data_IF_509366726458
#
_entry.id   IF_509366726458
#
_cell.length_a   1.000
_cell.length_b   1.000
_cell.length_c   1.000
_cell.angle_alpha   90.00
_cell.angle_beta   90.00
_cell.angle_gamma   90.00
#
_symmetry.space_group_name_H-M   'P 1'
#
loop_
_entity.id
_entity.type
_entity.pdbx_description
1 polymer ?
#
# COMPACT_ATOMS: atom_id res chain seq x y z
N UNK A 1 -10.98 -18.77 -4.13
CA UNK A 1 -12.06 -18.28 -3.25
C UNK A 1 -11.31 -18.63 -1.78
N UNK A 2 -10.67 -17.47 -0.82
CA UNK A 2 -10.90 -17.46 0.06
C UNK A 2 -11.72 -17.08 0.99
N UNK A 3 -13.01 -17.62 1.11
CA UNK A 3 -14.51 -17.45 2.20
C UNK A 3 -13.32 -17.35 3.56
N UNK A 4 -12.63 -16.08 3.97
CA UNK A 4 -12.67 -16.24 5.47
C UNK A 4 -12.96 -15.14 6.27
N UNK A 5 -13.64 -15.24 6.99
CA UNK A 5 -14.67 -15.01 8.20
C UNK A 5 -13.71 -14.32 8.89
N UNK A 6 -13.24 -13.18 8.57
CA UNK A 6 -12.47 -12.62 9.63
C UNK A 6 -13.53 -11.71 10.41
N UNK A 7 -13.96 -12.74 11.53
CA UNK A 7 -14.40 -12.20 12.66
C UNK A 7 -14.35 -10.59 13.54
N UNK A 8 -15.75 -9.72 13.59
CA UNK A 8 -15.19 -8.60 13.81
C UNK A 8 -14.10 -8.04 14.60
N UNK A 9 -13.63 -6.91 14.64
CA UNK A 9 -12.93 -6.04 15.31
C UNK A 9 -13.12 -6.25 16.42
N UNK A 10 -12.56 -6.98 17.85
CA UNK A 10 -12.42 -6.69 19.09
C UNK A 10 -11.87 -6.10 19.91
N UNK A 11 -12.09 -5.12 20.57
CA UNK A 11 -10.93 -4.24 21.14
C UNK A 11 -11.24 -4.70 22.38
N UNK A 12 -10.42 -5.78 22.95
CA UNK A 12 -10.19 -6.36 24.70
C UNK A 12 -9.34 -5.34 25.27
N UNK A 13 -9.71 -4.40 25.91
CA UNK A 13 -9.07 -3.92 26.81
C UNK A 13 -8.52 -4.66 27.63
N UNK A 14 -6.91 -4.84 28.61
CA UNK A 14 -6.74 -5.02 29.88
C UNK A 14 -6.27 -4.03 30.75
N UNK A 15 -6.18 -3.97 32.00
CA UNK A 15 -6.11 -2.87 32.93
C UNK A 15 -6.68 -2.05 32.89
N UNK A 16 -7.92 -1.89 33.62
CA UNK A 16 -8.55 -0.24 34.14
C UNK A 16 -8.68 -0.30 35.63
N UNK A 17 -7.79 -0.24 36.19
CA UNK A 17 -7.69 0.48 37.40
C UNK A 17 -7.70 1.78 37.83
N UNK A 18 -8.68 2.23 37.66
CA UNK A 18 -9.13 3.95 37.88
C UNK A 18 -10.53 4.07 37.65
N UNK A 19 -11.44 4.94 38.49
CA UNK A 19 -12.59 5.27 38.64
C UNK A 19 -12.57 6.87 37.08
N UNK A 20 -13.29 6.49 36.06
CA UNK A 20 -13.38 7.35 35.11
C UNK A 20 -12.55 7.06 33.84
N UNK A 21 -11.87 5.97 33.30
CA UNK A 21 -11.22 6.13 31.97
C UNK A 21 -12.08 6.43 31.11
N UNK A 22 -12.38 7.05 29.86
CA UNK A 22 -12.82 7.28 28.61
C UNK A 22 -11.55 7.27 27.79
N UNK A 23 -11.64 5.68 27.36
CA UNK A 23 -11.01 5.13 26.26
C UNK A 23 -11.20 5.45 25.10
N UNK A 24 -10.68 6.54 24.19
CA UNK A 24 -10.90 6.91 22.93
C UNK A 24 -10.16 5.86 21.80
N UNK A 25 -11.32 5.41 21.42
CA UNK A 25 -10.77 4.39 19.92
C UNK A 25 -10.69 5.16 18.74
N UNK A 26 -9.70 5.54 18.52
CA UNK A 26 -9.25 6.10 17.08
C UNK A 26 -8.72 5.07 16.52
N UNK A 27 -9.60 5.07 15.35
CA UNK A 27 -9.40 3.96 14.31
C UNK A 27 -8.91 4.52 12.76
N UNK A 28 -7.26 4.60 12.97
CA UNK A 28 -6.43 5.24 12.15
C UNK A 28 -6.69 4.12 10.87
N UNK A 29 -7.54 4.53 10.17
CA UNK A 29 -7.90 4.00 8.53
C UNK A 29 -9.19 4.43 8.13
N UNK A 30 -9.82 5.36 7.99
CA UNK A 30 -11.04 5.55 7.12
C UNK A 30 -10.60 5.83 5.46
N UNK A 31 -10.51 4.71 5.08
CA UNK A 31 -10.38 5.07 3.38
C UNK A 31 -11.68 4.38 2.56
N UNK A 32 -12.74 4.48 3.55
CA UNK A 32 -13.68 4.59 2.58
C UNK A 32 -14.47 5.73 1.52
N UNK A 33 -14.82 5.79 0.59
CA UNK A 33 -15.14 6.85 -0.21
C UNK A 33 -16.85 6.32 0.15
N UNK A 34 -17.86 7.33 0.06
CA UNK A 34 -19.20 6.61 -0.27
C UNK A 34 -19.82 7.01 -1.43
N UNK A 35 -20.03 5.90 -2.13
CA UNK A 35 -20.75 5.74 -3.72
C UNK A 35 -21.52 7.03 -3.67
N UNK A 36 -22.28 7.30 -3.03
CA UNK A 36 -23.54 8.03 -2.92
C UNK A 36 -23.44 9.24 -1.74
N UNK A 37 -23.78 10.60 -2.25
CA UNK A 37 -23.32 11.72 -1.65
C UNK A 37 -24.36 11.51 -0.56
N UNK A 38 -23.57 12.19 0.43
CA UNK A 38 -24.20 12.99 1.89
C UNK A 38 -25.42 12.56 2.66
N UNK A 39 -24.82 11.22 3.70
CA UNK A 39 -25.66 11.06 4.61
C UNK A 39 -25.28 10.87 6.05
N UNK A 40 -24.21 11.50 6.51
CA UNK A 40 -23.74 11.26 7.88
C UNK A 40 -22.29 11.20 7.90
N UNK A 41 -21.71 12.08 8.56
CA UNK A 41 -20.14 12.02 8.88
C UNK A 41 -20.39 10.91 9.88
N UNK A 42 -19.09 9.61 9.17
CA UNK A 42 -18.86 8.37 9.87
C UNK A 42 -17.67 9.01 10.84
N UNK A 43 -18.15 8.47 12.44
CA UNK A 43 -17.54 9.64 13.78
C UNK A 43 -16.22 8.45 13.75
N UNK A 44 -15.08 9.68 13.36
CA UNK A 44 -13.92 9.32 13.40
C UNK A 44 -13.37 8.98 15.48
N UNK A 45 -13.87 8.76 16.04
CA UNK A 45 -13.98 8.84 17.35
C UNK A 45 -14.98 7.93 18.23
N UNK A 46 -14.73 6.93 18.50
CA UNK A 46 -15.73 6.33 19.61
C UNK A 46 -14.91 6.61 21.19
N UNK A 47 -15.94 7.29 21.68
CA UNK A 47 -15.83 7.15 23.20
C UNK A 47 -16.41 5.62 23.67
N UNK A 48 -15.51 5.23 24.45
CA UNK A 48 -15.94 3.71 25.30
C UNK A 48 -15.87 3.82 26.67
N UNK A 49 -16.71 3.61 27.24
CA UNK A 49 -17.08 3.48 28.52
C UNK A 49 -17.60 2.45 29.35
N UNK A 50 -16.96 2.13 30.69
CA UNK A 50 -17.22 1.16 31.43
C UNK A 50 -18.56 0.76 31.54
N UNK A 51 -18.98 -0.21 31.00
CA UNK A 51 -20.54 -0.68 31.23
C UNK A 51 -21.22 -0.68 32.72
N UNK A 52 -22.38 -0.75 33.21
CA UNK A 52 -23.09 -1.32 34.44
C UNK A 52 -23.06 -2.88 34.19
N UNK A 53 -22.94 -3.48 33.34
CA UNK A 53 -23.20 -4.95 33.66
C UNK A 53 -21.88 -5.32 32.40
N UNK A 54 -21.07 -6.11 32.96
CA UNK A 54 -19.94 -6.55 32.38
C UNK A 54 -20.26 -7.25 31.00
N UNK A 55 -20.17 -7.00 29.60
CA UNK A 55 -20.42 -7.89 28.78
C UNK A 55 -18.72 -8.82 27.98
N UNK A 56 -18.06 -8.63 28.56
CA UNK A 56 -16.64 -9.02 27.94
C UNK A 56 -16.72 -10.70 27.94
N UNK A 57 -16.06 -11.51 27.27
CA UNK A 57 -16.00 -12.64 26.67
C UNK A 57 -14.33 -13.16 27.11
N UNK A 58 -14.18 -14.33 27.44
CA UNK A 58 -12.21 -15.15 27.55
C UNK A 58 -12.48 -16.35 26.67
N UNK A 59 -11.32 -16.98 26.52
CA UNK A 59 -11.37 -17.77 25.94
C UNK A 59 -12.02 -19.24 26.67
N UNK A 60 -12.31 -20.24 26.44
CA UNK A 60 -13.00 -21.26 27.12
C UNK A 60 -12.30 -22.60 26.16
N UNK A 61 -13.54 -23.43 26.34
CA UNK A 61 -13.07 -24.71 25.62
C UNK A 61 -12.75 -25.23 23.99
N UNK A 62 -12.14 -25.80 23.51
CA UNK A 62 -11.13 -26.04 22.32
C UNK A 62 -11.64 -27.09 21.95
N UNK A 63 -12.70 -27.27 20.85
CA UNK A 63 -13.13 -28.40 19.97
C UNK A 63 -12.62 -28.62 18.56
N UNK A 64 -11.86 -29.37 18.44
CA UNK A 64 -11.71 -30.34 17.04
C UNK A 64 -12.42 -31.08 16.59
N UNK A 65 -13.09 -30.43 15.18
CA UNK A 65 -14.02 -30.72 13.73
C UNK A 65 -13.83 -31.22 13.27
N UNK A 66 -13.94 -32.33 12.76
CA UNK A 66 -13.67 -33.00 11.07
C UNK A 66 -14.29 -32.69 10.11
N UNK A 67 -15.19 -31.49 10.29
CA UNK A 67 -15.46 -30.50 9.25
C UNK A 67 -16.21 -29.51 9.41
N UNK A 68 -16.28 -28.45 8.74
CA UNK A 68 -17.48 -26.81 8.92
C UNK A 68 -18.74 -27.44 9.37
N UNK A 69 -18.79 -28.60 8.92
CA UNK A 69 -20.29 -28.88 9.14
C UNK A 69 -20.90 -29.58 10.53
N UNK A 70 -20.24 -30.13 11.04
CA UNK A 70 -19.77 -30.74 12.51
C UNK A 70 -19.22 -29.43 13.55
N UNK A 71 -18.84 -28.46 12.93
CA UNK A 71 -18.00 -27.54 13.78
C UNK A 71 -19.57 -26.55 14.28
N UNK A 72 -20.28 -26.25 12.92
CA UNK A 72 -21.81 -25.63 12.96
C UNK A 72 -22.48 -26.34 14.06
N UNK A 73 -22.40 -27.71 14.18
CA UNK A 73 -23.03 -28.43 15.29
C UNK A 73 -22.83 -27.54 16.42
N UNK A 74 -21.61 -28.13 16.93
CA UNK A 74 -20.72 -27.51 18.19
C UNK A 74 -20.89 -26.45 18.69
N UNK A 75 -21.82 -25.29 17.65
CA UNK A 75 -22.17 -23.77 18.14
C UNK A 75 -23.12 -23.49 19.63
N UNK A 76 -22.92 -23.77 20.41
CA UNK A 76 -24.02 -23.35 21.39
C UNK A 76 -24.66 -21.81 20.97
N UNK A 77 -25.85 -22.04 21.33
CA UNK A 77 -26.50 -20.82 20.91
C UNK A 77 -26.05 -19.37 22.23
N UNK A 78 -26.16 -19.72 23.23
CA UNK A 78 -26.00 -19.33 24.67
C UNK A 78 -24.81 -18.50 24.63
N UNK A 79 -23.28 -18.93 23.81
CA UNK A 79 -22.09 -18.83 24.06
C UNK A 79 -21.53 -18.18 22.72
N UNK A 80 -20.74 -17.63 23.15
CA UNK A 80 -19.90 -16.83 21.71
C UNK A 80 -18.99 -17.87 21.11
N UNK A 81 -18.49 -18.16 20.16
CA UNK A 81 -17.68 -19.21 19.84
C UNK A 81 -16.65 -18.30 18.32
N UNK A 82 -15.65 -18.79 18.46
CA UNK A 82 -14.50 -18.46 16.75
C UNK A 82 -14.43 -19.86 16.67
N UNK A 83 -14.75 -19.92 14.96
CA UNK A 83 -14.34 -20.90 14.30
C UNK A 83 -13.33 -20.87 12.87
N UNK A 84 -11.91 -21.63 13.50
CA UNK A 84 -11.61 -21.56 12.89
C UNK A 84 -10.88 -22.75 11.71
N UNK A 85 -11.04 -22.64 10.80
CA UNK A 85 -11.23 -23.37 9.28
C UNK A 85 -9.95 -23.52 8.90
N UNK A 86 -9.28 -25.11 9.33
CA UNK A 86 -7.70 -24.81 8.76
C UNK A 86 -7.28 -25.87 7.33
N UNK A 87 -8.72 -26.63 7.35
CA UNK A 87 -8.49 -27.24 6.38
C UNK A 87 -10.10 -27.87 5.86
N UNK A 88 -10.67 -28.22 4.92
CA UNK A 88 -11.39 -28.91 4.56
C UNK A 88 -12.14 -29.98 5.58
N UNK A 89 -11.14 -30.73 5.96
CA UNK A 89 -11.14 -31.89 6.91
C UNK A 89 -10.64 -31.49 8.52
N UNK A 90 -10.48 -30.16 8.98
CA UNK A 90 -10.79 -29.86 9.99
C UNK A 90 -10.70 -28.70 10.59
N UNK A 91 -11.54 -28.32 11.30
CA UNK A 91 -12.47 -26.59 11.84
C UNK A 91 -11.85 -26.87 13.45
N UNK A 92 -11.14 -25.72 14.05
CA UNK A 92 -10.78 -25.56 15.74
C UNK A 92 -11.88 -24.74 16.19
N UNK A 93 -12.93 -24.94 16.75
CA UNK A 93 -14.17 -24.14 17.83
C UNK A 93 -13.31 -23.99 18.94
N UNK A 94 -13.24 -22.67 19.14
CA UNK A 94 -13.04 -21.78 20.48
C UNK A 94 -14.09 -21.65 21.00
N UNK A 95 -14.81 -21.72 21.86
CA UNK A 95 -15.89 -21.26 22.88
C UNK A 95 -15.36 -20.14 23.94
N UNK A 96 -15.69 -19.17 23.89
CA UNK A 96 -16.21 -17.82 24.68
C UNK A 96 -16.81 -17.66 25.76
N UNK A 97 -16.57 -17.81 27.40
CA UNK A 97 -17.15 -17.48 28.44
C UNK A 97 -17.48 -16.16 28.73
N UNK A 98 -18.45 -15.54 30.15
CA UNK A 98 -18.24 -14.65 30.10
C UNK A 98 -17.12 -14.58 31.36
N UNK A 99 -16.60 -13.39 30.85
CA UNK A 99 -15.60 -12.40 31.61
C UNK A 99 -16.38 -11.25 32.17
N UNK A 100 -16.25 -11.27 33.54
CA UNK A 100 -16.81 -10.39 34.46
C UNK A 100 -15.91 -9.07 34.38
N UNK A 101 -14.55 -9.19 34.32
CA UNK A 101 -13.61 -7.78 34.35
C UNK A 101 -13.39 -7.33 32.85
N UNK A 102 -13.72 -7.76 31.88
CA UNK A 102 -13.56 -7.03 30.81
C UNK A 102 -15.14 -6.33 29.82
N UNK A 103 -15.36 -5.60 29.29
CA UNK A 103 -16.75 -5.04 28.46
C UNK A 103 -15.85 -4.98 27.15
N UNK A 104 -16.76 -5.57 26.19
CA UNK A 104 -16.72 -6.07 24.65
C UNK A 104 -17.77 -5.14 23.85
N UNK A 105 -17.15 -4.07 22.86
CA UNK A 105 -17.72 -3.01 22.30
C UNK A 105 -17.37 -3.78 20.94
N UNK A 106 -18.73 -4.08 20.08
CA UNK A 106 -18.50 -4.55 18.96
C UNK A 106 -18.80 -2.85 18.06
N UNK A 107 -18.37 -3.10 16.72
CA UNK A 107 -19.02 -1.10 16.17
C UNK A 107 -19.03 -2.01 14.69
N UNK A 108 -20.63 -1.98 14.73
CA UNK A 108 -21.66 -2.31 13.73
C UNK A 108 -21.81 -1.68 12.55
N UNK A 109 -21.13 -0.35 12.49
CA UNK A 109 -20.48 -0.09 10.95
C UNK A 109 -19.41 -0.11 9.94
N UNK A 110 -18.76 -0.99 10.99
CA UNK A 110 -17.20 -1.81 9.98
C UNK A 110 -17.62 -3.43 9.57
N UNK A 111 -17.24 -3.40 8.71
CA UNK A 111 -17.49 -5.35 7.93
C UNK A 111 -16.03 -5.95 7.66
N UNK A 112 -15.54 -6.64 7.74
CA UNK A 112 -14.53 -7.46 7.58
C UNK A 112 -14.64 -7.89 6.46
N UNK A 113 -15.03 -7.52 5.23
CA UNK A 113 -14.64 -7.96 3.94
C UNK A 113 -13.99 -6.37 3.44
N UNK A 114 -12.80 -7.18 2.76
CA UNK A 114 -11.47 -6.62 2.16
C UNK A 114 -12.28 -6.05 1.13
N UNK A 115 -11.92 -4.77 0.72
CA UNK A 115 -12.18 -4.08 -0.82
C UNK A 115 -10.71 -3.88 -1.27
N UNK A 116 -10.89 -4.08 -2.87
CA UNK A 116 -9.74 -3.86 -3.35
C UNK A 116 -8.35 -2.66 -2.70
N UNK A 117 -7.16 -3.02 -2.55
CA UNK A 117 -6.40 -2.34 -2.56
C UNK A 117 -6.28 -2.26 -1.07
N UNK A 118 -6.98 -2.85 0.10
CA UNK A 118 -6.94 -3.31 1.27
C UNK A 118 -5.82 -3.82 1.59
N UNK A 119 -4.96 -2.93 2.36
CA UNK A 119 -3.28 -3.25 3.43
C UNK A 119 -3.52 -4.28 4.76
N UNK A 120 -2.95 -5.24 4.71
CA UNK A 120 -3.11 -6.14 5.70
C UNK A 120 -1.58 -5.92 6.42
N UNK A 121 -1.65 -5.36 7.50
CA UNK A 121 -0.18 -5.16 8.78
C UNK A 121 -0.32 -6.74 9.04
N UNK A 122 0.79 -7.32 9.30
CA UNK A 122 1.12 -8.51 9.96
C UNK A 122 2.61 -8.09 10.67
N UNK A 123 2.78 -6.95 11.05
CA UNK A 123 3.23 -6.81 12.30
C UNK A 123 5.06 -7.12 11.82
N UNK A 124 5.24 -6.60 10.53
CA UNK A 124 6.79 -6.74 9.71
C UNK A 124 6.73 -7.14 8.22
N UNK A 125 5.10 -7.96 7.81
CA UNK A 125 5.25 -7.74 6.41
C UNK A 125 3.57 -6.96 6.23
N UNK A 126 3.33 -5.91 5.21
CA UNK A 126 2.36 -5.99 4.66
C UNK A 126 2.25 -6.72 3.41
N UNK A 127 0.64 -7.11 3.26
CA UNK A 127 -0.03 -7.82 2.16
C UNK A 127 -1.02 -6.80 2.09
N UNK A 128 -0.75 -6.61 0.59
CA UNK A 128 -1.58 -6.02 -0.96
C UNK A 128 -2.66 -6.68 -1.06
N UNK A 129 -4.09 -6.78 -0.73
CA UNK A 129 -5.12 -7.67 -1.49
C UNK A 129 -5.77 -7.23 -2.44
N UNK A 130 -5.85 -7.84 -3.14
CA UNK A 130 -6.79 -7.39 -4.89
C UNK A 130 -7.47 -8.40 -5.14
N UNK A 131 -8.56 -7.37 -5.42
CA UNK A 131 -9.37 -8.08 -5.87
C UNK A 131 -9.75 -8.66 -7.46
N UNK A 132 -10.69 -10.55 -8.32
CA UNK A 132 -10.02 -10.07 -9.22
C UNK A 132 -10.67 -9.29 -10.64
N UNK A 133 -11.62 -8.23 -10.26
CA UNK A 133 -12.03 -6.99 -10.56
C UNK A 133 -10.95 -5.93 -10.94
N UNK A 134 -9.74 -5.65 -9.51
CA UNK A 134 -8.98 -5.10 -9.78
C UNK A 134 -7.97 -5.50 -10.37
N UNK A 135 -7.42 -6.70 -9.99
CA UNK A 135 -6.42 -7.42 -11.03
C UNK A 135 -6.49 -7.28 -12.49
N UNK A 136 -8.36 -7.44 -13.36
CA UNK A 136 -8.27 -7.27 -14.46
C UNK A 136 -8.00 -6.08 -15.48
N UNK A 137 -7.94 -4.90 -14.35
CA UNK A 137 -7.59 -3.64 -14.45
C UNK A 137 -5.77 -3.30 -14.66
N UNK A 138 -5.65 -4.01 -14.35
CA UNK A 138 -3.94 -4.56 -14.24
C UNK A 138 -3.18 -4.89 -15.66
N UNK A 139 -1.93 -3.78 -15.70
CA UNK A 139 -0.98 -4.18 -16.48
C UNK A 139 -1.18 -5.99 -16.52
N UNK A 140 -0.69 -6.96 -17.87
CA UNK A 140 -0.08 -8.17 -17.73
C UNK A 140 1.63 -7.06 -17.71
N UNK A 141 2.44 -8.66 -17.26
CA UNK A 141 4.20 -8.65 -17.86
C UNK A 141 4.15 -8.36 -19.27
N UNK A 142 3.65 -9.06 -20.32
CA UNK A 142 3.41 -8.67 -21.67
C UNK A 142 2.87 -7.17 -21.78
N UNK A 143 2.41 -6.57 -21.13
CA UNK A 143 1.46 -4.90 -21.47
C UNK A 143 2.61 -4.29 -21.05
N UNK A 144 3.68 -4.27 -20.07
CA UNK A 144 4.49 -3.47 -19.46
C UNK A 144 5.76 -3.58 -20.25
N UNK A 145 5.97 -5.11 -20.51
CA UNK A 145 6.88 -5.20 -21.45
C UNK A 145 6.40 -4.40 -23.08
N UNK A 146 5.52 -4.16 -23.46
CA UNK A 146 4.80 -3.66 -24.64
C UNK A 146 4.88 -1.97 -24.24
N UNK A 147 4.55 -1.51 -23.33
CA UNK A 147 4.75 0.27 -23.28
C UNK A 147 6.15 0.43 -22.78
N UNK A 148 7.19 -0.41 -22.59
CA UNK A 148 8.53 -0.19 -22.42
C UNK A 148 9.21 -0.13 -23.90
N UNK A 149 8.87 -1.21 -24.86
CA UNK A 149 9.70 -1.29 -26.08
C UNK A 149 8.47 0.40 -26.98
N UNK A 150 7.68 0.67 -26.30
CA UNK A 150 7.14 1.40 -27.06
C UNK A 150 7.67 3.04 -26.37
N UNK A 151 8.00 3.38 -25.26
CA UNK A 151 9.12 4.18 -25.12
C UNK A 151 10.22 4.36 -26.21
N UNK A 152 10.97 3.28 -25.99
CA UNK A 152 11.96 2.97 -26.47
C UNK A 152 11.63 2.96 -28.15
N UNK A 153 11.08 2.88 -28.72
CA UNK A 153 10.37 2.88 -29.89
C UNK A 153 10.38 4.35 -30.32
N UNK A 154 9.91 5.36 -29.48
CA UNK A 154 9.97 6.65 -29.37
C UNK A 154 11.13 7.72 -29.75
N UNK A 155 12.47 6.81 -29.52
CA UNK A 155 13.54 7.25 -29.83
C UNK A 155 14.13 8.41 -28.85
N UNK A 156 13.66 8.33 -27.57
CA UNK A 156 13.68 9.69 -26.24
C UNK A 156 15.26 10.27 -26.40
N UNK A 157 15.39 11.37 -26.82
CA UNK A 157 16.95 12.17 -26.93
C UNK A 157 17.45 12.31 -25.58
N UNK A 158 18.92 12.19 -25.43
CA UNK A 158 19.24 13.13 -24.47
C UNK A 158 19.63 14.77 -24.76
N UNK A 159 19.13 15.84 -24.35
CA UNK A 159 19.56 17.10 -24.27
C UNK A 159 20.51 17.54 -24.76
N UNK A 160 21.50 16.85 -23.91
CA UNK A 160 23.00 17.54 -23.99
C UNK A 160 24.29 16.31 -24.55
N UNK A 161 23.34 15.64 -24.12
CA UNK A 161 24.42 14.04 -25.35
C UNK A 161 24.25 13.42 -26.20
N UNK A 162 23.06 14.01 -27.14
CA UNK A 162 22.63 13.47 -28.39
C UNK A 162 22.29 11.94 -28.54
N UNK A 163 22.52 11.61 -27.40
CA UNK A 163 22.22 10.10 -27.18
C UNK A 163 20.90 9.91 -27.11
N UNK A 164 20.35 8.35 -27.37
CA UNK A 164 19.59 8.05 -27.97
C UNK A 164 18.73 6.92 -26.49
N UNK A 165 17.90 7.41 -25.69
CA UNK A 165 18.09 6.50 -24.38
C UNK A 165 17.11 5.48 -24.70
N UNK A 166 17.62 4.42 -23.57
CA UNK A 166 16.50 3.42 -23.88
C UNK A 166 16.25 2.59 -22.02
N UNK A 167 15.07 2.38 -22.01
CA UNK A 167 14.73 1.77 -20.59
C UNK A 167 15.33 0.05 -20.85
N UNK A 168 16.35 -0.32 -19.84
CA UNK A 168 16.31 -1.99 -19.87
C UNK A 168 15.61 -2.45 -19.69
N UNK A 169 15.72 -3.36 -20.08
CA UNK A 169 14.66 -5.09 -19.96
C UNK A 169 14.68 -4.55 -17.91
N UNK A 170 12.78 -5.42 -18.26
CA UNK A 170 12.39 -5.86 -16.61
C UNK A 170 13.13 -6.51 -15.69
N UNK A 171 14.35 -7.64 -16.46
CA UNK A 171 15.02 -8.24 -15.51
C UNK A 171 16.29 -7.13 -14.64
N UNK A 172 15.94 -6.48 -13.74
CA UNK A 172 16.92 -5.91 -13.06
C UNK A 172 18.20 -6.50 -13.08
N UNK A 173 19.14 -5.95 -13.69
CA UNK A 173 20.57 -5.86 -14.04
C UNK A 173 20.89 -4.91 -12.30
N UNK A 174 22.14 -5.73 -11.64
CA UNK A 174 22.07 -4.19 -11.06
C UNK A 174 22.97 -3.16 -11.81
N UNK A 175 23.55 -3.38 -12.65
CA UNK A 175 24.82 -2.36 -13.09
C UNK A 175 23.63 -1.55 -14.06
N UNK A 176 23.75 -0.22 -13.84
CA UNK A 176 22.71 1.11 -14.67
C UNK A 176 23.67 1.10 -16.28
N UNK A 177 22.79 0.43 -17.43
CA UNK A 177 22.89 0.96 -18.74
C UNK A 177 23.65 2.20 -19.11
N UNK A 178 24.66 2.30 -19.96
CA UNK A 178 25.18 3.47 -20.06
C UNK A 178 23.84 4.89 -21.14
N UNK A 179 23.06 3.76 -21.69
CA UNK A 179 21.40 4.47 -22.10
C UNK A 179 20.91 4.50 -21.39
N UNK A 180 20.56 4.35 -20.50
CA UNK A 180 19.42 4.16 -19.68
C UNK A 180 19.09 5.64 -19.58
N UNK A 181 17.97 6.13 -19.04
CA UNK A 181 17.31 7.38 -18.85
C UNK A 181 17.28 7.85 -17.34
N UNK A 182 17.93 8.76 -16.68
CA UNK A 182 17.84 9.55 -15.76
C UNK A 182 16.99 10.98 -15.42
N UNK A 183 16.60 11.13 -14.50
CA UNK A 183 15.71 11.83 -14.52
C UNK A 183 15.80 13.15 -13.19
N UNK A 184 15.86 14.65 -13.51
CA UNK A 184 16.13 15.65 -12.26
C UNK A 184 14.71 15.39 -11.89
N UNK A 185 14.79 15.23 -10.52
CA UNK A 185 12.77 15.13 -9.99
C UNK A 185 12.24 15.95 -9.26
N UNK A 186 13.07 16.94 -9.47
CA UNK A 186 12.64 18.65 -9.12
C UNK A 186 12.04 19.04 -10.32
N UNK A 187 11.85 18.65 -11.57
CA UNK A 187 11.18 19.18 -12.88
C UNK A 187 10.93 18.12 -13.80
N UNK A 188 11.27 17.17 -13.87
CA UNK A 188 10.50 15.92 -14.66
C UNK A 188 11.69 16.09 -15.74
N UNK A 189 12.26 17.00 -15.71
CA UNK A 189 13.11 16.48 -17.24
C UNK A 189 14.46 15.26 -17.57
N UNK A 190 14.01 14.28 -18.15
CA UNK A 190 14.76 13.19 -18.59
C UNK A 190 15.71 13.50 -19.41
N UNK A 191 17.00 12.84 -19.10
CA UNK A 191 18.69 12.98 -19.82
C UNK A 191 19.18 11.70 -19.82
N UNK A 192 20.55 11.48 -20.46
CA UNK A 192 21.55 10.45 -20.18
C UNK A 192 22.29 10.37 -18.90
N UNK A 193 23.05 9.36 -18.30
CA UNK A 193 24.27 9.67 -16.82
C UNK A 193 25.30 10.95 -17.55
N UNK A 194 25.89 11.44 -17.06
CA UNK A 194 26.32 12.49 -16.70
C UNK A 194 27.04 12.87 -15.41
N UNK A 195 28.39 13.39 -15.31
CA UNK A 195 28.95 13.96 -14.47
C UNK A 195 29.49 15.00 -14.22
N UNK A 196 29.00 15.92 -14.89
CA UNK A 196 29.39 17.36 -14.90
C UNK A 196 28.57 17.88 -14.15
N UNK A 197 29.21 18.74 -13.34
CA UNK A 197 28.25 19.71 -12.02
C UNK A 197 28.12 19.09 -10.99
N UNK A 198 29.19 17.86 -10.64
CA UNK A 198 29.56 17.24 -9.60
C UNK A 198 30.18 17.98 -8.53
N UNK A 199 30.18 19.46 -7.72
CA UNK A 199 30.57 19.94 -6.68
C UNK A 199 30.98 18.80 -5.48
N UNK A 200 31.77 18.57 -5.56
CA UNK A 200 32.24 17.33 -4.50
C UNK A 200 31.88 17.61 -3.22
N UNK A 201 31.45 18.80 -2.86
CA UNK A 201 31.06 19.46 -1.53
C UNK A 201 29.92 19.40 -1.07
N UNK A 202 29.33 18.68 -0.09
CA UNK A 202 28.34 18.98 0.90
C UNK A 202 26.97 18.19 -0.01
N UNK A 203 26.86 17.03 0.64
CA UNK A 203 25.16 16.64 0.28
C UNK A 203 24.64 15.78 -1.01
N UNK A 204 26.18 15.96 -2.49
CA UNK A 204 26.34 15.12 -3.32
C UNK A 204 25.26 14.55 -4.16
N UNK A 205 23.97 14.65 -3.94
CA UNK A 205 22.57 13.99 -4.59
C UNK A 205 22.02 15.29 -5.48
N UNK A 206 21.70 16.61 -5.47
CA UNK A 206 21.47 17.68 -6.05
C UNK A 206 22.40 18.01 -7.33
N UNK A 207 21.72 17.93 -8.19
CA UNK A 207 22.08 18.82 -9.41
C UNK A 207 21.20 19.69 -10.22
N UNK A 208 21.91 20.40 -10.88
CA UNK A 208 21.55 21.84 -11.33
C UNK A 208 20.91 20.96 -13.07
N UNK A 209 19.47 21.29 -13.43
CA UNK A 209 18.85 20.88 -14.89
C UNK A 209 19.56 21.54 -16.01
N UNK A 210 19.93 21.17 -16.84
CA UNK A 210 20.64 22.27 -17.96
C UNK A 210 19.47 22.74 -18.76
N UNK A 211 18.08 22.05 -18.52
CA UNK A 211 17.05 22.62 -19.07
C UNK A 211 16.57 23.87 -18.80
N UNK A 212 16.67 24.27 -17.69
CA UNK A 212 15.63 24.89 -16.45
C UNK A 212 16.15 25.55 -15.71
N UNK A 213 17.29 25.14 -15.32
CA UNK A 213 18.77 25.37 -13.77
C UNK A 213 18.06 24.69 -12.33
N UNK A 214 16.59 24.37 -12.69
CA UNK A 214 15.85 23.20 -11.15
C UNK A 214 16.47 22.31 -10.71
N UNK A 215 17.58 22.72 -9.08
CA UNK A 215 17.92 22.05 -8.55
C UNK A 215 17.61 20.58 -7.61
N UNK A 216 18.25 19.88 -8.15
CA UNK A 216 17.20 18.72 -6.96
C UNK A 216 17.91 17.15 -7.48
N UNK A 217 17.56 15.87 -6.85
CA UNK A 217 18.01 15.15 -7.38
C UNK A 217 17.80 14.47 -8.17
N UNK A 218 19.45 13.96 -8.82
CA UNK A 218 19.43 13.48 -10.41
C UNK A 218 19.50 11.55 -9.95
N UNK A 219 18.43 11.16 -10.36
CA UNK A 219 18.88 9.69 -10.37
C UNK A 219 18.26 8.84 -11.53
N UNK A 220 18.50 7.49 -11.20
CA UNK A 220 18.24 6.74 -12.40
C UNK A 220 16.54 6.04 -12.67
N UNK A 221 16.11 6.62 -13.65
CA UNK A 221 14.56 5.57 -14.01
C UNK A 221 14.55 4.40 -14.15
N UNK A 222 13.67 4.03 -13.46
CA UNK A 222 13.24 1.77 -13.35
C UNK A 222 11.75 1.62 -13.90
N UNK A 223 11.77 1.06 -14.81
CA UNK A 223 9.99 0.77 -14.61
C UNK A 223 9.66 -0.03 -13.87
N UNK A 224 8.50 0.28 -12.84
CA UNK A 224 8.02 -0.37 -12.04
C UNK A 224 7.49 -2.00 -12.51
N UNK A 225 8.38 -3.35 -11.43
CA UNK A 225 7.91 -4.77 -12.21
C UNK A 225 6.86 -4.92 -12.37
N UNK A 226 6.63 -4.77 -10.60
CA UNK A 226 5.73 -5.48 -10.43
C UNK A 226 4.02 -5.18 -11.02
N UNK A 227 3.28 -6.47 -11.27
CA UNK A 227 1.87 -6.01 -12.20
C UNK A 227 1.08 -5.81 -10.58
N UNK A 228 0.77 -6.17 -9.90
CA UNK A 228 0.03 -6.44 -8.97
C UNK A 228 -0.44 -5.35 -8.11
N UNK A 229 0.87 -4.08 -8.13
CA UNK A 229 0.86 -2.62 -7.55
C UNK A 229 0.37 -1.57 -8.51
N UNK A 230 0.50 -1.87 -9.90
CA UNK A 230 -0.26 -1.10 -10.61
C UNK A 230 -1.98 -0.95 -10.24
N UNK A 231 -2.76 0.14 -10.39
CA UNK A 231 -4.54 0.25 -10.53
C UNK A 231 -4.81 0.92 -11.87
N UNK A 232 -4.19 0.88 -13.12
CA UNK A 232 -4.45 0.48 -14.37
C UNK A 232 -3.02 0.23 -15.14
N UNK A 233 -3.40 0.22 -16.49
CA UNK A 233 -3.06 -0.30 -17.61
C UNK A 233 -2.26 1.00 -18.33
N UNK A 234 -2.32 2.06 -17.79
CA UNK A 234 -1.56 3.68 -18.55
C UNK A 234 -0.42 3.17 -19.09
N UNK A 235 0.34 4.53 -19.94
CA UNK A 235 1.55 4.79 -20.44
C UNK A 235 2.48 5.19 -18.76
N UNK A 236 3.76 4.70 -18.56
CA UNK A 236 4.58 5.22 -17.77
C UNK A 236 5.15 6.28 -17.49
N UNK A 237 4.07 7.49 -17.30
CA UNK A 237 4.46 8.70 -17.71
C UNK A 237 5.19 9.51 -16.29
N UNK A 238 5.38 9.14 -15.22
CA UNK A 238 5.24 9.72 -14.06
C UNK A 238 6.55 9.08 -13.05
N UNK A 239 7.44 9.50 -12.51
CA UNK A 239 8.38 8.71 -11.33
C UNK A 239 7.88 8.81 -9.94
N UNK A 240 7.93 8.00 -8.87
CA UNK A 240 8.16 8.70 -7.41
C UNK A 240 9.43 8.88 -7.27
N UNK A 241 8.89 10.05 -6.06
CA UNK A 241 10.58 10.47 -5.80
C UNK A 241 10.69 10.20 -4.17
N UNK A 242 12.01 9.73 -3.75
CA UNK A 242 13.18 10.10 -4.73
C UNK A 242 13.68 8.90 -5.53
N UNK A 243 12.95 7.79 -5.21
CA UNK A 243 14.05 6.76 -5.88
C UNK A 243 13.47 6.33 -7.59
N UNK A 244 12.65 6.99 -8.80
CA UNK A 244 12.78 6.81 -10.03
C UNK A 244 12.32 5.72 -10.48
N UNK A 245 11.25 4.91 -10.05
CA UNK A 245 10.36 3.95 -10.22
C UNK A 245 9.36 4.40 -11.07
N UNK A 246 9.01 4.48 -12.30
CA UNK A 246 8.60 4.81 -13.72
C UNK A 246 7.06 3.88 -13.67
N UNK A 247 5.81 4.58 -13.71
CA UNK A 247 4.83 4.02 -13.68
C UNK A 247 3.39 4.90 -14.80
N UNK A 248 1.76 4.07 -14.68
CA UNK A 248 1.37 5.33 -14.74
C UNK A 248 1.06 6.85 -13.40
N UNK A 249 0.11 7.52 -14.61
CA UNK A 249 -0.37 8.85 -13.25
C UNK A 249 -0.96 8.02 -12.22
N UNK A 250 -1.93 7.45 -12.49
CA UNK A 250 -3.13 6.96 -11.19
C UNK A 250 -2.31 6.27 -11.12
N UNK A 251 -1.51 5.53 -10.96
CA UNK A 251 -0.47 4.48 -10.03
C UNK A 251 0.41 5.59 -9.43
N UNK A 252 1.05 6.93 -9.59
CA UNK A 252 1.80 7.08 -8.48
C UNK A 252 0.89 8.06 -7.79
N UNK A 253 -0.16 8.48 -8.11
CA UNK A 253 -1.12 9.39 -7.56
C UNK A 253 -1.99 8.46 -6.66
N UNK A 254 -2.49 6.73 -6.69
CA UNK A 254 -2.88 5.91 -5.56
C UNK A 254 -2.21 6.25 -4.40
N UNK A 255 -0.70 5.54 -4.86
CA UNK A 255 0.39 4.98 -3.81
C UNK A 255 0.75 6.05 -2.88
N UNK A 256 0.64 7.28 -3.60
CA UNK A 256 1.18 8.66 -3.00
C UNK A 256 0.47 9.12 -1.86
N UNK A 257 -1.07 8.35 -1.91
CA UNK A 257 -1.65 9.16 -0.65
C UNK A 257 -1.91 7.62 0.48
N UNK A 258 -1.10 6.75 0.19
CA UNK A 258 -1.33 6.00 0.90
C UNK A 258 -0.45 5.30 2.22
N UNK A 259 -0.59 5.88 3.15
CA UNK A 259 0.47 5.86 4.46
C UNK A 259 0.47 4.47 4.73
N UNK A 260 1.97 3.80 4.85
CA UNK A 260 2.22 2.64 4.95
C UNK A 260 3.67 2.47 6.37
N UNK A 261 2.99 1.81 7.42
CA UNK A 261 3.67 1.34 8.54
C UNK A 261 4.99 1.33 8.34
N UNK A 262 5.80 2.31 9.26
CA UNK A 262 6.95 1.90 9.02
C UNK A 262 7.57 1.99 10.48
N UNK A 263 8.53 1.09 10.82
CA UNK A 263 8.75 1.43 12.53
C UNK A 263 7.44 1.22 13.79
N UNK A 264 7.72 1.10 14.80
CA UNK A 264 6.05 1.19 15.29
C UNK A 264 5.54 2.29 15.69
N UNK A 265 5.64 3.46 15.00
CA UNK A 265 4.81 4.40 15.59
C UNK A 265 4.54 5.22 13.91
N UNK A 266 5.02 4.82 12.83
CA UNK A 266 5.21 6.27 11.96
C UNK A 266 4.55 5.44 10.73
N UNK A 267 4.02 6.00 10.00
CA UNK A 267 3.24 6.05 8.37
C UNK A 267 3.51 6.94 7.57
N UNK A 268 4.04 6.30 6.52
CA UNK A 268 4.80 7.47 5.39
C UNK A 268 4.35 6.92 4.22
N UNK A 269 4.16 7.63 3.27
CA UNK A 269 3.38 6.90 1.79
C UNK A 269 4.96 6.33 1.03
N UNK A 270 5.06 5.41 0.31
CA UNK A 270 6.43 4.82 0.21
C UNK A 270 6.10 4.25 -1.37
N UNK A 271 7.42 4.19 -2.26
CA UNK A 271 7.02 3.57 -3.51
C UNK A 271 6.82 1.82 -3.19
N UNK A 272 5.89 1.32 -4.10
CA UNK A 272 5.38 0.11 -3.67
C UNK A 272 6.78 -0.93 -4.37
N UNK A 273 7.37 -0.56 -5.17
CA UNK A 273 8.38 -1.46 -5.71
C UNK A 273 9.50 -1.74 -4.98
N UNK A 274 10.12 -0.47 -4.58
CA UNK A 274 11.10 -0.61 -3.56
C UNK A 274 11.08 -0.07 -1.63
N UNK A 275 10.01 0.47 -1.54
CA UNK A 275 9.48 0.90 -0.37
C UNK A 275 10.44 1.98 0.26
N UNK A 276 10.95 2.53 -0.73
CA UNK A 276 11.60 4.04 -0.39
C UNK A 276 10.51 4.57 -0.05
N UNK A 277 11.06 5.38 0.91
CA UNK A 277 9.62 6.83 1.91
C UNK A 277 9.63 7.73 0.41
N UNK A 278 8.69 7.94 0.15
CA UNK A 278 8.27 9.32 -0.59
C UNK A 278 8.50 10.62 -0.20
N UNK A 279 9.21 11.64 -0.97
CA UNK A 279 9.58 12.81 -0.62
C UNK A 279 8.78 13.81 -1.73
N UNK A 280 8.87 15.13 -1.17
CA UNK A 280 7.96 15.90 -1.22
C UNK A 280 6.87 16.34 -1.28
N UNK A 281 5.71 17.40 -1.84
CA UNK A 281 4.69 17.73 -1.58
C UNK A 281 3.56 16.62 -2.38
N UNK A 282 4.02 15.97 -3.70
CA UNK A 282 3.30 15.03 -4.19
C UNK A 282 4.08 13.46 -4.00
N UNK A 283 5.06 13.38 -3.61
CA UNK A 283 5.93 11.86 -3.72
C UNK A 283 6.11 11.82 -5.38
N UNK A 284 5.83 11.84 -5.83
CA UNK A 284 6.09 11.64 -7.49
C UNK A 284 6.23 13.12 -8.38
N UNK A 285 6.52 12.84 -9.56
CA UNK A 285 6.86 13.64 -10.70
C UNK A 285 6.84 13.44 -12.07
N UNK A 286 5.77 14.21 -12.79
CA UNK A 286 5.64 14.21 -14.51
C UNK A 286 6.72 13.79 -14.96
N UNK A 287 7.17 12.95 -16.04
CA UNK A 287 8.48 12.85 -16.42
C UNK A 287 8.85 13.98 -18.27
N UNK A 288 9.63 14.38 -18.18
CA UNK A 288 9.15 15.32 -19.53
C UNK A 288 11.01 15.05 -20.49
N UNK A 289 10.45 14.19 -21.68
CA UNK A 289 11.42 13.32 -22.58
C UNK A 289 11.58 14.23 -23.04
N UNK A 290 12.87 14.59 -24.45
CA UNK A 290 13.11 15.20 -25.49
C UNK A 290 12.77 14.51 -26.66
N UNK A 291 11.58 15.05 -27.71
CA UNK A 291 11.83 13.93 -29.05
C UNK A 291 13.03 14.16 -29.65
N UNK A 292 12.94 13.17 -30.87
CA UNK A 292 14.02 13.59 -32.03
C UNK A 292 14.24 15.16 -32.89
N UNK A 293 15.19 15.40 -32.31
CA UNK A 293 15.62 16.52 -33.24
C UNK A 293 15.03 16.59 -34.91
N UNK A 294 14.26 17.50 -35.31
CA UNK A 294 13.69 16.89 -36.66
C UNK A 294 15.25 17.47 -37.70
#
# INVERSE_FOLDING_TARGET
MFHGWFSKVFVCGQCLLSTAAFIFAFCFRYNGSLPNGDRGRRKSRFALCKRTKANGVKPSTVHVACTPQAAKAISNKDQHSISYTLSRAQTVVVEYTHDANTDMFQVDSETNELLDGSLIDLCGATLLWRTAEGLSHTPTVKHLEALRQEINAARPQCPVGFNTLAFPSMKRKEVVDEKQPWVYLNCGHVHGYHNWGNKEERDGKDRECPMCRSRGPYVPLWLGCEAGFYVDAGPPTHAFSPCGHVCSEKTVAYWSQIPLPHGTHTFHAACPFCAQQLMGEQGYIRLIFQGPVD
#
